data_IF_058799082224
#
_entry.id   IF_058799082224
#
_cell.length_a   1.000
_cell.length_b   1.000
_cell.length_c   1.000
_cell.angle_alpha   90.00
_cell.angle_beta   90.00
_cell.angle_gamma   90.00
#
_symmetry.space_group_name_H-M   'P 1'
#
loop_
_entity.id
_entity.type
_entity.pdbx_description
1 polymer ?
#
# COMPACT_ATOMS: atom_id res chain seq x y z
N UNK A 1 6.86 26.67 14.64
CA UNK A 1 5.54 26.94 12.97
C UNK A 1 5.72 25.70 12.61
N UNK A 2 6.30 25.21 12.53
CA UNK A 2 6.33 23.16 12.08
C UNK A 2 5.13 22.14 12.22
N UNK A 3 4.19 22.67 12.82
CA UNK A 3 3.48 21.29 13.72
C UNK A 3 1.97 21.90 12.33
N UNK A 4 2.04 22.94 12.41
CA UNK A 4 0.74 23.37 11.44
C UNK A 4 1.01 22.38 10.11
N UNK A 5 2.21 21.89 9.25
CA UNK A 5 2.21 21.65 8.23
C UNK A 5 2.12 19.82 8.35
N UNK A 6 2.43 19.14 9.23
CA UNK A 6 2.37 17.88 9.14
C UNK A 6 0.70 17.10 9.02
N UNK A 7 0.25 17.61 10.07
CA UNK A 7 -0.92 17.54 10.13
C UNK A 7 -1.99 17.63 9.04
N UNK A 8 -2.09 18.47 8.11
CA UNK A 8 -2.37 19.09 6.80
C UNK A 8 -2.09 17.64 5.78
N UNK A 9 -0.53 16.98 5.77
CA UNK A 9 -0.50 15.99 5.32
C UNK A 9 -1.14 14.69 5.47
N UNK A 10 -0.89 14.17 7.20
CA UNK A 10 -1.81 13.16 7.03
C UNK A 10 -3.06 13.28 6.85
N UNK A 11 -3.85 14.40 7.35
CA UNK A 11 -5.51 14.32 6.19
C UNK A 11 -5.35 13.87 5.24
N UNK A 12 -4.55 14.60 4.17
CA UNK A 12 -4.73 14.76 2.76
C UNK A 12 -4.38 12.92 2.72
N UNK A 13 -3.63 11.90 3.10
CA UNK A 13 -3.76 10.56 2.94
C UNK A 13 -5.03 9.67 3.58
N UNK A 14 -5.73 10.12 4.58
CA UNK A 14 -6.51 9.48 4.81
C UNK A 14 -8.23 10.14 3.61
N UNK A 15 -7.78 11.26 3.00
CA UNK A 15 -9.07 11.59 2.40
C UNK A 15 -8.55 10.37 0.94
N UNK A 16 -7.25 9.69 0.82
CA UNK A 16 -7.01 9.09 -0.39
C UNK A 16 -7.33 7.97 -0.23
N UNK A 17 -7.63 7.54 1.35
CA UNK A 17 -8.01 5.94 1.65
C UNK A 17 -9.42 5.94 1.34
N UNK A 18 -10.29 6.82 1.82
CA UNK A 18 -11.59 7.43 1.54
C UNK A 18 -11.82 7.15 -0.36
N UNK A 19 -11.29 7.70 -0.59
CA UNK A 19 -11.14 8.23 -2.25
C UNK A 19 -11.68 5.96 -2.60
N UNK A 20 -12.54 5.68 -2.84
CA UNK A 20 -13.05 4.61 -3.23
C UNK A 20 -12.32 3.61 -4.29
N UNK A 21 -12.23 4.25 -5.17
CA UNK A 21 -11.08 3.56 -6.40
C UNK A 21 -10.01 3.20 -5.87
N UNK A 22 -9.31 4.06 -5.10
CA UNK A 22 -7.88 4.19 -4.72
C UNK A 22 -7.86 3.08 -3.44
N UNK A 23 -8.28 3.24 -2.64
CA UNK A 23 -8.84 2.11 -1.65
C UNK A 23 -8.93 0.94 -1.73
N UNK A 24 -9.89 0.61 -3.17
CA UNK A 24 -10.06 -0.83 -3.65
C UNK A 24 -8.21 -1.42 -4.01
N UNK A 25 -7.34 -0.14 -5.14
CA UNK A 25 -6.42 -0.61 -6.04
C UNK A 25 -5.36 -0.91 -5.16
N UNK A 26 -5.32 -0.55 -3.48
CA UNK A 26 -4.40 -0.17 -2.82
C UNK A 26 -4.64 -1.88 -2.07
N UNK A 27 -6.00 -2.08 -1.28
CA UNK A 27 -6.53 -3.87 -1.31
C UNK A 27 -6.14 -4.54 -1.96
N UNK A 28 -6.50 -4.68 -3.51
CA UNK A 28 -5.68 -4.99 -4.43
C UNK A 28 -4.83 -5.65 -4.54
N UNK A 29 -3.57 -4.82 -4.50
CA UNK A 29 -2.03 -4.87 -4.33
C UNK A 29 -1.58 -6.05 -3.37
N UNK A 30 -2.39 -5.27 -2.27
CA UNK A 30 -1.91 -6.24 -1.00
C UNK A 30 -2.39 -7.36 -0.97
N UNK A 31 -3.43 -7.50 -1.38
CA UNK A 31 -4.29 -9.16 -1.69
C UNK A 31 -2.67 -9.93 -2.67
N UNK A 32 -3.26 -9.53 -3.38
CA UNK A 32 -1.93 -9.98 -4.65
C UNK A 32 -0.81 -10.60 -3.61
N UNK A 33 -0.24 -9.29 -2.95
CA UNK A 33 1.25 -9.53 -2.75
C UNK A 33 1.30 -10.98 -1.28
N UNK A 34 -0.25 -11.12 -0.63
CA UNK A 34 -0.56 -12.29 0.47
C UNK A 34 -0.56 -13.23 0.05
N UNK A 35 -0.95 -13.03 -1.42
CA UNK A 35 -1.59 -14.46 -1.80
C UNK A 35 -0.06 -14.85 -2.26
N UNK A 36 0.85 -14.91 -3.10
CA UNK A 36 1.52 -14.89 -3.58
C UNK A 36 2.99 -15.31 -3.36
N UNK A 37 2.89 -14.53 -1.49
CA UNK A 37 3.64 -15.04 -0.30
C UNK A 37 3.44 -16.30 0.35
N UNK A 38 2.13 -15.86 0.91
CA UNK A 38 1.50 -17.41 0.93
C UNK A 38 1.91 -18.64 0.12
N UNK A 39 1.38 -18.78 -1.03
CA UNK A 39 1.93 -19.66 -1.84
C UNK A 39 3.52 -20.00 -2.06
N UNK A 40 4.50 -19.08 -1.83
CA UNK A 40 5.78 -19.27 -1.43
C UNK A 40 5.95 -20.22 -0.65
N UNK A 41 5.48 -19.63 0.62
CA UNK A 41 5.63 -20.18 2.03
C UNK A 41 5.38 -21.92 2.02
N UNK A 42 3.63 -22.13 1.67
CA UNK A 42 3.38 -23.14 1.10
C UNK A 42 4.43 -24.23 0.42
N UNK A 43 4.85 -23.70 -0.58
CA UNK A 43 5.60 -24.47 -1.33
C UNK A 43 7.65 -24.75 -1.07
N UNK A 44 7.31 -24.24 0.21
CA UNK A 44 9.03 -24.07 0.29
C UNK A 44 8.86 -24.32 1.99
N UNK A 45 8.02 -24.66 2.39
CA UNK A 45 7.65 -25.24 4.10
C UNK A 45 8.51 -24.25 4.39
N UNK A 46 8.27 -23.10 4.43
CA UNK A 46 9.18 -21.82 4.85
C UNK A 46 8.07 -21.58 6.16
N UNK A 47 8.78 -20.83 7.43
CA UNK A 47 7.73 -19.73 7.84
C UNK A 47 7.59 -18.56 7.58
N UNK A 48 6.70 -18.24 8.00
CA UNK A 48 5.82 -17.10 6.92
C UNK A 48 6.00 -15.47 6.28
N UNK A 49 7.74 -16.05 6.12
CA UNK A 49 8.53 -14.52 5.76
C UNK A 49 8.10 -14.69 3.96
N UNK A 50 7.78 -15.17 3.07
CA UNK A 50 7.26 -14.94 2.24
C UNK A 50 6.14 -14.42 1.96
N UNK A 51 5.50 -14.56 2.91
CA UNK A 51 3.99 -13.84 3.32
C UNK A 51 4.06 -12.24 3.73
N UNK A 52 5.47 -12.36 4.56
CA UNK A 52 6.13 -11.07 5.06
C UNK A 52 6.65 -10.27 4.01
N UNK A 53 7.28 -10.73 2.75
CA UNK A 53 7.85 -10.44 1.95
C UNK A 53 6.94 -9.89 1.09
N UNK A 54 6.17 -10.74 0.79
CA UNK A 54 4.83 -10.31 -0.15
C UNK A 54 3.98 -9.07 0.09
N UNK A 55 3.62 -8.92 1.42
CA UNK A 55 3.08 -7.98 2.58
C UNK A 55 3.66 -6.83 1.94
N UNK A 56 5.18 -6.91 2.39
CA UNK A 56 5.84 -5.59 2.19
C UNK A 56 6.03 -4.94 0.47
N UNK A 57 5.69 -5.92 -0.55
CA UNK A 57 5.91 -5.75 -2.06
C UNK A 57 5.08 -5.01 -2.36
N UNK A 58 3.87 -5.56 -1.59
CA UNK A 58 2.05 -5.23 -1.73
C UNK A 58 1.84 -3.97 -1.82
N UNK A 59 2.22 -3.52 -0.44
CA UNK A 59 2.31 -1.88 0.28
C UNK A 59 3.31 -0.99 -0.54
N UNK A 60 4.16 -1.39 -0.89
CA UNK A 60 5.43 -0.74 -1.14
C UNK A 60 5.12 -0.39 -2.98
N UNK A 61 4.64 -1.56 -3.84
CA UNK A 61 3.43 -0.99 -4.88
C UNK A 61 2.40 -0.03 -4.99
N UNK A 62 1.25 -0.34 -3.72
CA UNK A 62 -0.02 0.40 -3.32
C UNK A 62 0.33 1.92 -2.93
N UNK A 63 1.91 2.00 -2.66
CA UNK A 63 2.27 3.29 -1.90
C UNK A 63 2.61 3.94 -3.04
N UNK A 64 3.39 3.75 -4.23
CA UNK A 64 3.50 3.92 -5.25
C UNK A 64 2.77 4.48 -6.28
N UNK A 65 1.49 3.58 -6.15
CA UNK A 65 0.05 3.80 -7.05
C UNK A 65 -0.45 5.14 -6.64
N UNK A 66 -0.53 5.55 -5.33
CA UNK A 66 -0.79 6.54 -4.29
C UNK A 66 0.01 8.12 -5.00
N UNK A 67 0.68 7.83 -4.81
CA UNK A 67 2.28 8.93 -4.95
C UNK A 67 2.35 9.61 -6.53
N UNK A 68 2.07 8.14 -7.16
CA UNK A 68 1.86 8.56 -8.55
C UNK A 68 0.83 9.54 -9.37
N UNK A 69 -0.40 8.97 -8.34
CA UNK A 69 -2.06 9.81 -8.72
C UNK A 69 -2.20 10.55 -8.11
N UNK A 70 -1.28 11.21 -6.88
CA UNK A 70 -1.19 12.53 -6.12
C UNK A 70 -0.28 12.97 -6.99
N UNK A 71 1.07 12.83 -7.71
CA UNK A 71 1.00 13.82 -8.71
C UNK A 71 0.47 14.28 -9.95
N UNK A 72 -0.13 13.19 -10.65
CA UNK A 72 -0.96 13.79 -11.74
C UNK A 72 -2.08 14.97 -11.20
N UNK A 73 -2.87 14.83 -9.91
CA UNK A 73 -3.80 15.86 -9.21
C UNK A 73 -3.17 17.28 -9.49
N UNK A 74 -2.06 17.20 -9.08
CA UNK A 74 -1.49 18.43 -8.26
C UNK A 74 -0.47 18.86 -9.70
N UNK A 75 -0.22 18.64 -10.95
CA UNK A 75 0.26 19.23 -12.02
C UNK A 75 -0.77 19.65 -13.05
#
# INVERSE_FOLDING_TARGET
MVEKSVIRKAGKYSQVIEDSSLGWSIAVAVGIGLYFGQMYDKNNDSEPLGTLIGFLIGLGAACRLVLKVHKRLNS
#
